data_IF_213140403419
#
_entry.id   IF_213140403419
#
_cell.length_a   1.000
_cell.length_b   1.000
_cell.length_c   1.000
_cell.angle_alpha   90.00
_cell.angle_beta   90.00
_cell.angle_gamma   90.00
#
_symmetry.space_group_name_H-M   'P 1'
#
loop_
_entity.id
_entity.type
_entity.pdbx_description
1 polymer ?
#
# COMPACT_ATOMS: atom_id res chain seq x y z
N UNK A 1 20.36 -4.04 -1.18
CA UNK A 1 19.98 -2.88 -1.53
C UNK A 1 18.81 -2.62 -2.29
N UNK A 2 17.44 -2.09 -1.73
CA UNK A 2 16.23 -1.64 -2.70
C UNK A 2 16.65 -0.96 -4.09
N UNK A 3 16.61 -1.27 -5.04
CA UNK A 3 16.64 -0.32 -6.41
C UNK A 3 15.95 0.90 -6.33
N UNK A 4 15.12 1.19 -6.15
CA UNK A 4 14.02 2.64 -5.62
C UNK A 4 14.38 2.76 -4.36
N UNK A 5 15.38 2.99 -3.25
CA UNK A 5 16.09 3.37 -2.37
C UNK A 5 16.92 4.53 -2.63
N UNK A 6 17.83 3.58 -3.51
CA UNK A 6 18.92 4.34 -3.83
C UNK A 6 18.73 4.88 -5.24
N UNK A 7 17.82 4.78 -6.05
CA UNK A 7 16.89 5.91 -6.82
C UNK A 7 16.51 7.28 -6.30
N UNK A 8 15.62 7.03 -5.22
CA UNK A 8 15.37 8.17 -4.35
C UNK A 8 16.46 8.77 -3.75
N UNK A 9 17.68 8.43 -3.33
CA UNK A 9 18.65 8.91 -2.57
C UNK A 9 19.47 10.08 -4.25
N UNK A 10 19.53 9.56 -5.15
CA UNK A 10 20.56 9.88 -6.12
C UNK A 10 19.62 10.72 -6.54
N UNK A 11 18.47 10.65 -7.36
CA UNK A 11 17.30 11.34 -8.38
C UNK A 11 16.35 12.45 -7.55
N UNK A 12 15.44 11.44 -6.71
CA UNK A 12 14.45 11.73 -6.26
C UNK A 12 14.50 13.10 -5.20
N UNK A 13 15.59 12.89 -4.41
CA UNK A 13 15.68 13.75 -2.93
C UNK A 13 16.67 15.00 -3.94
N UNK A 14 17.44 15.20 -4.57
CA UNK A 14 17.88 16.38 -5.37
C UNK A 14 16.89 16.98 -6.37
N UNK A 15 16.05 16.37 -6.88
CA UNK A 15 15.06 16.99 -7.57
C UNK A 15 13.77 17.42 -6.76
N UNK A 16 13.69 17.00 -5.61
CA UNK A 16 12.30 18.01 -4.60
C UNK A 16 13.26 18.92 -3.71
N UNK A 17 14.72 18.74 -3.63
CA UNK A 17 15.29 20.12 -2.90
C UNK A 17 15.01 20.79 -3.99
N UNK A 18 15.15 20.75 -4.88
CA UNK A 18 15.19 21.94 -5.84
C UNK A 18 13.92 22.62 -6.74
N UNK A 19 13.14 22.21 -6.68
CA UNK A 19 11.53 22.27 -6.88
C UNK A 19 11.42 23.08 -5.45
N UNK A 20 10.92 22.41 -4.36
CA UNK A 20 10.57 22.74 -3.27
C UNK A 20 11.23 24.18 -2.69
N UNK A 21 12.67 24.35 -3.17
CA UNK A 21 13.64 25.28 -2.45
C UNK A 21 13.93 24.79 -0.71
N UNK A 22 14.06 23.84 -0.29
CA UNK A 22 14.41 23.29 0.93
C UNK A 22 15.35 24.03 1.73
N UNK A 23 15.52 23.68 2.73
CA UNK A 23 17.35 24.92 3.63
C UNK A 23 18.30 23.70 4.11
N UNK A 24 17.11 22.46 4.31
CA UNK A 24 17.88 21.42 4.71
C UNK A 24 17.27 19.74 3.95
N UNK A 25 18.65 19.09 3.93
CA UNK A 25 18.35 17.53 3.34
C UNK A 25 17.30 16.93 4.27
N UNK A 26 17.33 17.07 5.52
CA UNK A 26 16.06 16.88 6.60
C UNK A 26 14.75 17.25 6.39
N UNK A 27 14.43 18.14 5.30
CA UNK A 27 13.29 18.66 5.14
C UNK A 27 12.04 17.40 3.81
N UNK A 28 13.29 17.07 3.00
CA UNK A 28 12.53 16.85 1.94
C UNK A 28 12.07 15.39 2.50
N UNK A 29 10.97 15.51 1.87
CA UNK A 29 9.74 14.74 2.44
C UNK A 29 10.22 13.01 1.54
N UNK A 30 10.25 11.78 2.72
CA UNK A 30 10.68 10.32 2.57
C UNK A 30 8.82 9.44 2.65
N UNK A 31 8.97 8.15 2.32
CA UNK A 31 8.39 7.24 2.41
C UNK A 31 8.74 6.81 3.79
N UNK A 32 7.85 6.90 5.00
CA UNK A 32 7.90 6.67 5.94
C UNK A 32 7.43 5.22 6.22
N UNK A 33 6.62 4.61 6.30
CA UNK A 33 5.95 3.51 5.75
C UNK A 33 4.82 3.30 4.75
N UNK A 34 5.04 1.96 4.38
CA UNK A 34 3.56 1.57 3.53
C UNK A 34 2.57 -0.15 4.03
N UNK A 35 1.22 0.60 4.07
CA UNK A 35 0.74 -0.32 5.09
C UNK A 35 -0.38 -0.92 3.99
N UNK A 36 -0.63 -2.29 3.86
CA UNK A 36 -1.45 -2.98 3.37
C UNK A 36 -2.68 -3.79 4.08
N UNK A 37 -3.71 -3.32 3.84
CA UNK A 37 -4.97 -3.48 4.46
C UNK A 37 -6.22 -4.61 3.25
N UNK A 38 -6.42 -5.50 4.02
CA UNK A 38 -7.33 -6.44 3.63
C UNK A 38 -8.76 -6.72 4.87
N UNK A 39 -9.74 -6.45 4.22
CA UNK A 39 -10.91 -6.51 4.93
C UNK A 39 -11.56 -8.15 4.53
N UNK A 40 -11.38 -8.75 5.30
CA UNK A 40 -12.50 -9.55 5.02
C UNK A 40 -13.40 -10.40 6.25
N UNK A 41 -14.15 -9.24 5.85
CA UNK A 41 -15.37 -9.00 6.65
C UNK A 41 -16.91 -10.85 6.84
N UNK A 42 -16.13 -11.53 5.45
CA UNK A 42 -16.98 -12.48 5.29
C UNK A 42 -16.07 -14.01 5.60
N UNK A 43 -14.90 -13.61 6.08
CA UNK A 43 -14.03 -14.55 6.65
C UNK A 43 -14.03 -14.74 8.32
N UNK A 44 -15.04 -13.78 8.59
CA UNK A 44 -15.34 -14.04 10.18
C UNK A 44 -15.83 -15.03 11.21
N UNK A 45 -16.59 -15.96 10.24
CA UNK A 45 -17.28 -17.14 10.54
C UNK A 45 -16.31 -18.58 9.94
N UNK A 46 -15.19 -18.27 9.26
CA UNK A 46 -14.49 -18.91 8.44
C UNK A 46 -12.86 -18.47 8.59
N UNK A 47 -12.25 -19.72 9.37
CA UNK A 47 -11.18 -19.39 9.63
C UNK A 47 -9.59 -19.88 8.52
N UNK A 48 -10.85 -20.87 7.44
CA UNK A 48 -9.94 -20.97 6.68
C UNK A 48 -9.72 -20.01 5.96
N UNK A 49 -10.81 -19.73 5.44
CA UNK A 49 -10.77 -18.01 4.74
C UNK A 49 -9.74 -17.20 5.13
N UNK A 50 -9.35 -17.15 6.04
CA UNK A 50 -9.01 -15.82 6.90
C UNK A 50 -7.32 -16.19 6.61
N UNK A 51 -7.21 -17.42 6.86
CA UNK A 51 -6.01 -18.37 6.76
C UNK A 51 -5.22 -17.77 5.14
N UNK A 52 -6.05 -18.08 4.74
CA UNK A 52 -5.75 -18.07 2.69
C UNK A 52 -5.32 -16.29 2.39
N UNK A 53 -6.38 -15.56 3.31
CA UNK A 53 -5.88 -14.00 3.21
C UNK A 53 -4.33 -13.41 3.88
N UNK A 54 -4.13 -14.44 5.06
CA UNK A 54 -3.02 -14.02 5.26
C UNK A 54 -1.62 -14.85 4.74
N UNK A 55 -2.17 -15.70 4.33
CA UNK A 55 -1.32 -16.23 3.34
C UNK A 55 -0.38 -15.52 2.21
N UNK A 56 -2.00 -15.16 1.77
CA UNK A 56 -1.92 -14.37 0.09
C UNK A 56 -1.04 -13.15 0.29
N UNK A 57 -1.79 -12.42 1.40
CA UNK A 57 -0.46 -11.18 2.09
C UNK A 57 0.72 -11.16 2.28
N UNK A 58 1.22 -12.51 3.28
CA UNK A 58 2.82 -12.95 3.26
C UNK A 58 3.44 -12.87 1.83
N UNK A 59 2.93 -13.62 1.32
CA UNK A 59 3.35 -14.18 0.15
C UNK A 59 3.92 -12.63 -0.90
N UNK A 60 2.75 -11.65 -0.72
CA UNK A 60 3.02 -10.26 -2.03
C UNK A 60 4.34 -9.49 -1.22
N UNK A 61 3.77 -9.46 0.25
CA UNK A 61 4.85 -8.20 1.17
C UNK A 61 6.10 -8.94 1.79
N UNK A 62 5.94 -10.31 1.76
CA UNK A 62 7.73 -10.87 2.11
C UNK A 62 7.48 -11.26 3.50
N UNK A 63 6.24 -10.31 4.54
CA UNK A 63 6.40 -10.36 5.76
C UNK A 63 5.07 -10.48 6.23
N UNK A 64 4.93 -10.96 7.70
CA UNK A 64 3.92 -11.80 8.06
C UNK A 64 2.77 -11.20 8.58
N UNK A 65 1.74 -10.91 7.83
CA UNK A 65 0.55 -9.84 8.09
C UNK A 65 0.06 -10.42 9.45
N UNK A 66 -0.40 -9.04 10.26
CA UNK A 66 -1.62 -9.44 11.05
C UNK A 66 -2.66 -9.24 11.31
N UNK A 67 -3.60 -10.54 12.05
CA UNK A 67 -5.19 -10.13 12.16
C UNK A 67 -5.81 -9.34 13.16
N UNK A 68 -6.34 -8.37 12.32
CA UNK A 68 -7.01 -7.31 12.67
C UNK A 68 -8.46 -8.04 13.36
N UNK A 69 -9.06 -7.61 14.31
CA UNK A 69 -9.89 -8.29 15.58
C UNK A 69 -11.16 -6.69 15.50
N UNK A 70 -12.22 -7.14 15.45
CA UNK A 70 -13.52 -6.12 15.97
C UNK A 70 -13.16 -5.74 17.56
N UNK A 71 -13.19 -4.06 17.51
CA UNK A 71 -12.90 -3.26 18.49
C UNK A 71 -14.35 -3.51 19.55
N UNK A 72 -15.45 -3.73 18.72
CA UNK A 72 -16.83 -2.99 19.29
C UNK A 72 -17.65 -4.20 18.40
N UNK A 73 -18.35 -4.19 19.55
CA UNK A 73 -19.99 -5.23 19.04
C UNK A 73 -21.09 -4.08 17.88
N UNK A 74 -21.12 -5.12 16.70
CA UNK A 74 -21.94 -4.07 16.31
C UNK A 74 -23.07 -5.45 15.59
N UNK A 75 -24.15 -5.16 16.17
CA UNK A 75 -25.60 -6.16 15.43
C UNK A 75 -26.13 -6.04 14.13
N UNK A 76 -25.85 -4.58 13.60
CA UNK A 76 -25.92 -5.08 12.39
C UNK A 76 -25.16 -5.63 11.17
N UNK A 77 -23.70 -5.59 11.42
CA UNK A 77 -22.86 -6.62 10.82
C UNK A 77 -23.03 -8.01 11.59
N UNK A 78 -23.41 -8.32 12.72
CA UNK A 78 -23.46 -9.52 13.19
C UNK A 78 -21.43 -9.89 13.61
N UNK A 79 -21.35 -8.80 14.22
CA UNK A 79 -20.08 -8.66 14.75
C UNK A 79 -20.14 -8.31 16.26
N UNK A 80 -19.13 -9.76 16.96
CA UNK A 80 -18.86 -9.36 18.56
C UNK A 80 -17.18 -8.90 18.46
N UNK A 81 -17.02 -7.87 19.77
CA UNK A 81 -15.88 -7.86 20.39
C UNK A 81 -14.86 -8.81 20.25
N UNK A 82 -13.47 -8.93 19.33
CA UNK A 82 -12.42 -9.48 19.40
C UNK A 82 -12.76 -10.75 18.08
N UNK A 83 -14.00 -10.93 17.49
CA UNK A 83 -13.71 -11.21 15.69
C UNK A 83 -13.15 -10.99 14.83
N UNK A 84 -12.00 -11.98 14.07
CA UNK A 84 -11.11 -11.58 13.24
C UNK A 84 -12.21 -11.01 11.85
N UNK A 85 -11.83 -9.63 11.66
CA UNK A 85 -12.17 -8.85 10.48
C UNK A 85 -11.44 -8.80 9.14
N UNK A 86 -10.29 -8.92 9.47
CA UNK A 86 -9.34 -8.38 8.32
C UNK A 86 -7.79 -8.95 8.58
N UNK A 87 -6.91 -8.27 7.81
CA UNK A 87 -5.61 -8.51 7.70
C UNK A 87 -5.04 -7.27 7.33
N UNK A 88 -3.67 -7.05 8.17
CA UNK A 88 -2.85 -6.23 8.11
C UNK A 88 -1.76 -5.95 8.05
N UNK A 89 -0.64 -5.45 7.62
CA UNK A 89 0.88 -5.49 6.94
C UNK A 89 1.38 -3.97 7.18
N UNK A 90 2.47 -3.83 7.78
CA UNK A 90 3.28 -2.33 7.76
C UNK A 90 4.43 -2.76 7.32
N UNK A 91 4.72 -2.44 6.46
CA UNK A 91 6.43 -2.19 5.65
C UNK A 91 7.36 -0.85 5.80
N UNK A 92 8.27 -1.09 5.97
CA UNK A 92 9.63 -0.34 6.58
C UNK A 92 10.35 -0.47 5.43
N UNK A 93 11.77 0.70 5.66
CA UNK A 93 12.70 0.30 5.23
C UNK A 93 12.80 -0.42 3.65
N UNK A 94 13.72 -1.58 3.06
CA UNK A 94 14.29 -1.99 2.07
C UNK A 94 12.74 -2.59 1.67
N UNK A 95 12.46 -3.46 2.65
CA UNK A 95 10.93 -4.11 2.51
C UNK A 95 9.89 -3.21 1.67
N UNK A 96 9.55 -2.14 2.23
CA UNK A 96 8.59 -1.17 1.66
C UNK A 96 8.87 -0.98 0.65
N UNK A 97 10.40 -0.02 0.13
CA UNK A 97 10.83 -0.18 -1.05
C UNK A 97 10.77 -1.00 -2.44
N UNK A 98 10.99 -1.98 -1.85
CA UNK A 98 11.11 -3.37 -2.89
C UNK A 98 9.39 -3.48 -3.25
N UNK A 99 8.66 -3.12 -1.92
CA UNK A 99 6.93 -3.37 -2.08
C UNK A 99 6.45 -2.30 -3.59
N UNK A 100 7.36 -0.90 -3.17
CA UNK A 100 6.44 -0.07 -3.79
C UNK A 100 6.97 -0.22 -5.53
N UNK A 101 8.44 -0.27 -5.64
CA UNK A 101 8.95 -0.71 -6.68
C UNK A 101 8.36 -1.33 -7.67
N UNK A 102 7.95 -2.93 -6.64
CA UNK A 102 7.20 -4.16 -7.56
C UNK A 102 5.73 -3.48 -7.99
N UNK A 103 5.00 -2.63 -7.01
CA UNK A 103 3.52 -2.45 -6.85
C UNK A 103 3.94 -1.32 -8.57
N UNK A 104 4.12 -0.64 -8.26
CA UNK A 104 4.63 0.69 -9.58
C UNK A 104 4.96 -0.19 -11.16
N UNK A 105 5.73 -0.47 -11.41
CA UNK A 105 6.11 -1.19 -12.30
C UNK A 105 5.72 -2.25 -12.84
N UNK A 106 5.18 -3.30 -12.16
CA UNK A 106 4.55 -4.58 -12.22
C UNK A 106 3.43 -4.69 -11.97
N UNK A 107 2.94 -4.54 -10.82
CA UNK A 107 1.54 -4.71 -10.51
C UNK A 107 0.24 -3.87 -11.16
N UNK A 108 0.58 -2.57 -10.88
CA UNK A 108 0.26 -1.75 -11.69
C UNK A 108 -0.84 -1.20 -13.16
N UNK A 109 0.52 -2.06 -13.94
CA UNK A 109 0.11 -2.06 -15.47
C UNK A 109 -0.41 -3.36 -15.67
N UNK A 110 -0.56 -4.15 -14.89
CA UNK A 110 -1.50 -5.34 -14.96
C UNK A 110 -3.11 -5.49 -14.87
N UNK A 111 -3.38 -4.20 -13.72
CA UNK A 111 -5.11 -4.03 -14.10
C UNK A 111 -5.52 -3.52 -14.85
N UNK A 112 -6.69 -4.02 -15.60
CA UNK A 112 -7.43 -4.49 -16.30
C UNK A 112 -7.56 -2.90 -16.43
N UNK A 113 -7.96 -2.42 -17.51
CA UNK A 113 -8.89 -1.28 -18.18
C UNK A 113 -7.45 0.56 -17.44
N UNK A 114 -6.43 0.00 -16.93
CA UNK A 114 -5.32 1.21 -16.34
C UNK A 114 -5.50 2.07 -17.04
N UNK A 115 -5.86 3.17 -16.20
CA UNK A 115 -5.29 4.88 -16.74
C UNK A 115 -4.68 5.35 -16.08
N UNK A 116 -4.32 5.07 -15.09
CA UNK A 116 -3.74 5.87 -13.57
C UNK A 116 -4.05 5.88 -12.32
N UNK A 117 -3.34 6.09 -11.24
CA UNK A 117 -3.89 6.28 -10.38
C UNK A 117 -4.77 7.71 -9.62
N UNK A 118 -5.29 7.81 -8.83
CA UNK A 118 -6.34 8.84 -8.98
C UNK A 118 -5.35 10.09 -7.92
N UNK A 119 -4.76 11.18 -8.36
CA UNK A 119 -4.62 12.38 -7.84
C UNK A 119 -4.60 12.95 -6.79
N UNK A 120 -5.74 12.53 -6.52
CA UNK A 120 -6.55 13.19 -5.73
C UNK A 120 -7.02 12.39 -4.29
N UNK A 121 -6.52 11.71 -4.25
CA UNK A 121 -6.43 10.73 -2.99
C UNK A 121 -5.61 10.82 -1.76
N UNK A 122 -5.45 12.12 -1.56
CA UNK A 122 -4.41 12.28 -0.22
C UNK A 122 -5.85 12.96 0.33
N UNK A 123 -4.89 12.82 2.01
CA UNK A 123 -5.78 13.32 3.25
C UNK A 123 -5.69 14.43 3.78
N UNK A 124 -5.00 15.51 2.68
CA UNK A 124 -4.51 16.48 3.23
C UNK A 124 -3.19 17.08 4.30
N UNK A 125 -2.52 16.05 4.21
CA UNK A 125 -1.36 16.08 5.54
C UNK A 125 -0.28 14.91 4.60
N UNK A 126 -0.27 14.76 3.44
CA UNK A 126 0.67 14.06 2.55
C UNK A 126 0.86 12.42 2.63
N UNK A 127 -0.10 12.12 2.68
CA UNK A 127 -0.66 10.45 3.01
C UNK A 127 -1.67 10.43 1.79
N UNK A 128 -1.08 9.27 1.21
CA UNK A 128 -2.07 9.16 -0.01
C UNK A 128 -2.29 7.40 0.26
N UNK A 129 -3.77 7.14 -0.39
CA UNK A 129 -4.78 5.54 -0.74
C UNK A 129 -5.06 5.58 -1.34
N UNK A 130 -4.50 4.35 -1.38
CA UNK A 130 -4.56 3.56 -3.21
C UNK A 130 -5.70 2.12 -2.92
N UNK A 131 -6.24 1.93 -3.54
CA UNK A 131 -7.49 1.22 -3.35
C UNK A 131 -7.51 0.10 -4.64
N UNK A 132 -6.94 -1.05 -4.23
CA UNK A 132 -6.92 -2.19 -5.61
C UNK A 132 -8.21 -2.94 -5.38
N UNK A 133 -8.54 -3.44 -6.56
CA UNK A 133 -9.86 -4.29 -6.60
C UNK A 133 -9.36 -5.77 -6.56
N UNK A 134 -8.58 -6.64 -6.99
CA UNK A 134 -8.03 -7.67 -7.38
C UNK A 134 -6.92 -8.01 -6.70
N UNK A 135 -5.85 -9.24 -5.52
CA UNK A 135 -5.22 -9.33 -5.73
C UNK A 135 -4.73 -9.89 -6.63
N UNK A 136 -4.54 -10.26 -7.46
CA UNK A 136 -4.41 -11.37 -8.55
C UNK A 136 -3.24 -10.42 -10.08
N UNK A 137 -3.60 -8.94 -9.89
CA UNK A 137 -2.12 -8.19 -9.95
C UNK A 137 -1.07 -8.27 -9.37
N UNK A 138 -0.77 -8.87 -8.35
CA UNK A 138 0.49 -9.20 -8.34
C UNK A 138 1.14 -10.51 -8.70
N UNK A 139 2.06 -10.61 -9.63
CA UNK A 139 2.66 -11.99 -10.11
C UNK A 139 2.84 -13.22 -9.23
N UNK A 140 3.08 -12.97 -7.65
CA UNK A 140 3.48 -13.93 -7.36
C UNK A 140 1.95 -14.46 -6.54
N UNK A 141 1.07 -13.94 -6.88
CA UNK A 141 -0.17 -14.94 -6.84
C UNK A 141 -0.80 -15.79 -8.07
N UNK A 142 -0.39 -17.07 -7.50
CA UNK A 142 -1.14 -18.04 -8.77
C UNK A 142 -2.80 -18.02 -8.55
N UNK A 143 -3.58 -17.78 -9.77
CA UNK A 143 -4.88 -18.26 -10.10
C UNK A 143 -5.62 -18.96 -9.27
N UNK A 144 -5.05 -20.16 -9.69
CA UNK A 144 -5.52 -21.51 -9.01
C UNK A 144 -5.41 -21.76 -7.66
N UNK A 145 -4.40 -21.17 -6.78
CA UNK A 145 -4.80 -21.00 -5.13
C UNK A 145 -5.34 -20.20 -4.63
N UNK A 146 -6.09 -19.23 -5.41
CA UNK A 146 -6.94 -18.32 -4.88
C UNK A 146 -8.30 -18.45 -4.65
N UNK A 147 -8.88 -18.95 -3.35
CA UNK A 147 -10.01 -19.24 -2.85
C UNK A 147 -11.34 -18.12 -3.37
N UNK A 148 -11.00 -16.94 -3.13
CA UNK A 148 -11.82 -15.68 -3.30
C UNK A 148 -11.02 -14.89 -4.15
N UNK A 149 -11.47 -13.49 -5.13
CA UNK A 149 -11.11 -12.62 -5.44
C UNK A 149 -10.94 -11.63 -3.99
N UNK A 150 -10.06 -10.79 -3.86
CA UNK A 150 -10.07 -10.25 -2.64
C UNK A 150 -9.66 -8.59 -3.08
N UNK A 151 -10.24 -7.57 -2.94
CA UNK A 151 -9.47 -6.47 -2.80
C UNK A 151 -8.94 -5.79 -1.61
N UNK A 152 -8.30 -4.86 -1.82
CA UNK A 152 -6.97 -4.47 -0.62
C UNK A 152 -6.88 -2.45 -1.27
N UNK A 153 -6.71 -2.33 0.28
CA UNK A 153 -6.32 -0.86 0.74
C UNK A 153 -4.84 -0.60 0.73
N UNK A 154 -4.11 -0.27 -0.26
CA UNK A 154 -2.31 0.14 0.20
C UNK A 154 -2.59 1.81 0.45
N UNK A 155 -1.83 1.90 1.99
CA UNK A 155 -1.76 3.45 2.00
C UNK A 155 -0.56 4.03 1.92
N UNK A 156 0.43 4.61 1.65
CA UNK A 156 1.25 5.28 1.73
C UNK A 156 1.54 6.45 2.60
N UNK A 157 2.28 6.54 3.77
CA UNK A 157 2.46 7.54 5.01
C UNK A 157 3.76 7.78 4.72
N UNK A 158 3.63 9.29 4.05
CA UNK A 158 5.30 10.00 3.86
C UNK A 158 5.13 10.95 4.82
N UNK A 159 6.45 11.35 5.14
CA UNK A 159 7.17 12.92 5.58
C UNK A 159 6.34 14.21 5.31
N UNK A 160 5.44 13.98 4.37
CA UNK A 160 5.61 15.39 3.28
C UNK A 160 4.77 16.67 4.22
N UNK A 161 4.98 17.67 4.13
CA UNK A 161 4.48 18.51 4.95
C UNK A 161 3.31 18.56 4.39
N UNK A 162 2.91 18.56 3.35
CA UNK A 162 1.62 19.02 2.32
C UNK A 162 1.16 17.74 1.27
N UNK A 163 0.08 17.79 0.52
CA UNK A 163 -0.12 17.00 -0.73
C UNK A 163 0.54 17.28 -1.83
N UNK A 164 1.00 18.41 -1.95
CA UNK A 164 1.60 18.75 -3.77
C UNK A 164 3.02 18.35 -3.21
N UNK A 165 3.59 18.00 -2.02
CA UNK A 165 4.99 17.94 -1.98
C UNK A 165 4.72 16.13 -1.91
N UNK A 166 3.82 15.00 -1.08
CA UNK A 166 3.57 13.86 -1.40
C UNK A 166 3.78 13.46 -2.86
N UNK A 167 2.87 13.93 -3.56
CA UNK A 167 2.23 14.02 -4.85
C UNK A 167 2.97 13.53 -5.64
N UNK A 168 4.22 15.16 -5.52
CA UNK A 168 5.86 14.97 -6.33
C UNK A 168 6.32 14.21 -6.33
N UNK A 169 6.71 13.78 -4.70
CA UNK A 169 7.56 12.42 -4.20
C UNK A 169 7.35 11.10 -4.90
N UNK A 170 5.51 10.91 -5.28
CA UNK A 170 5.39 9.55 -5.13
C UNK A 170 5.56 9.72 -7.04
N UNK A 171 4.96 10.63 -7.84
CA UNK A 171 5.36 10.71 -8.72
C UNK A 171 6.81 10.71 -9.68
N UNK A 172 8.01 11.72 -8.92
CA UNK A 172 9.26 10.75 -9.12
C UNK A 172 9.85 9.78 -9.01
N UNK A 173 8.88 8.86 -7.85
CA UNK A 173 9.21 7.69 -7.47
C UNK A 173 8.49 6.68 -8.88
N UNK A 174 8.16 7.00 -9.63
CA UNK A 174 6.98 6.06 -10.63
C UNK A 174 5.76 6.14 -10.92
N UNK A 175 5.42 6.48 -9.43
CA UNK A 175 3.74 6.21 -9.58
C UNK A 175 3.05 7.14 -10.50
N UNK A 176 2.39 5.61 -11.22
CA UNK A 176 1.53 6.29 -13.02
C UNK A 176 0.24 7.31 -12.59
N UNK A 177 0.44 8.22 -12.06
CA UNK A 177 -0.96 9.04 -11.87
C UNK A 177 -1.69 9.69 -12.77
N UNK A 178 -3.01 9.55 -12.70
CA UNK A 178 -3.66 9.75 -14.03
C UNK A 178 -3.61 11.15 -14.54
N UNK A 179 -3.61 11.60 -15.64
CA UNK A 179 -3.91 12.77 -16.05
C UNK A 179 -4.39 13.95 -16.39
#
# INVERSE_FOLDING_TARGET
MARLKDFYKKEVAPALMKKFEYKSVMQIPKLDKVIVNVGAGDAKDNQKALDAVVKDIATITGQKPIVTKARKSVANFKLREGMNIGVKVTLRGDMMYEFVDRLFSVALPRVRDFRGINGNAFDGRGNYSLGLKEQLIFPEIEYDKVEKIRGMNIVFVTTAANDEEAKELLALMGAPFEK
#
